data_IF_436419803607
#
_entry.id   IF_436419803607
#
_cell.length_a   1.000
_cell.length_b   1.000
_cell.length_c   1.000
_cell.angle_alpha   90.00
_cell.angle_beta   90.00
_cell.angle_gamma   90.00
#
_symmetry.space_group_name_H-M   'P 1'
#
loop_
_entity.id
_entity.type
_entity.pdbx_description
1 polymer ?
#
# COMPACT_ATOMS: atom_id res chain seq x y z
N UNK A 1 9.62 -39.46 8.67
CA UNK A 1 9.44 -38.31 9.24
C UNK A 1 9.13 -36.63 8.00
N UNK A 2 8.47 -36.78 7.81
CA UNK A 2 7.84 -35.42 7.71
C UNK A 2 8.66 -33.71 7.77
N UNK A 3 8.97 -33.19 6.73
CA UNK A 3 9.44 -31.91 7.15
C UNK A 3 8.89 -30.69 7.94
N UNK A 4 8.95 -30.44 8.73
CA UNK A 4 8.54 -29.30 9.50
C UNK A 4 8.46 -28.25 8.04
N UNK A 5 7.94 -27.40 7.14
CA UNK A 5 8.01 -26.31 6.58
C UNK A 5 8.38 -24.98 7.59
N UNK A 6 9.55 -25.15 7.22
CA UNK A 6 10.17 -23.63 8.44
C UNK A 6 9.19 -22.04 7.92
N UNK A 7 8.41 -21.60 8.18
CA UNK A 7 7.85 -20.75 8.09
C UNK A 7 8.53 -19.34 8.07
N UNK A 8 9.40 -19.34 6.64
CA UNK A 8 9.84 -17.87 6.65
C UNK A 8 9.82 -16.79 7.45
N UNK A 9 10.09 -16.12 8.41
CA UNK A 9 9.64 -14.88 8.24
C UNK A 9 10.52 -13.92 8.28
N UNK A 10 10.11 -12.66 7.45
CA UNK A 10 10.46 -11.86 6.61
C UNK A 10 10.24 -10.58 8.06
N UNK A 11 11.46 -9.72 7.61
CA UNK A 11 11.28 -8.31 8.62
C UNK A 11 11.71 -7.22 7.53
N UNK A 12 11.15 -6.03 7.63
CA UNK A 12 10.66 -4.53 7.37
C UNK A 12 10.74 -3.85 8.68
N UNK A 13 11.22 -2.36 8.17
CA UNK A 13 11.32 -1.38 9.50
C UNK A 13 9.99 -1.04 9.53
N UNK A 14 9.06 -0.85 7.93
CA UNK A 14 7.82 -0.28 8.28
C UNK A 14 6.49 -1.41 7.39
N UNK A 15 5.91 -1.94 8.10
CA UNK A 15 4.84 -2.54 7.49
C UNK A 15 3.24 -1.83 7.21
N UNK A 16 3.42 -1.43 5.88
CA UNK A 16 1.50 -0.70 5.36
C UNK A 16 0.81 -1.71 5.00
N UNK A 17 -0.68 -1.63 5.57
CA UNK A 17 -1.60 -2.58 5.28
C UNK A 17 -3.27 -1.63 4.50
N UNK A 18 -2.58 -2.46 2.95
CA UNK A 18 -3.71 -1.39 2.14
C UNK A 18 -2.95 -1.10 1.39
N UNK A 19 -3.27 -0.27 0.32
CA UNK A 19 -3.01 0.41 -1.14
C UNK A 19 -3.99 1.57 -1.77
N UNK A 20 -4.37 1.99 -0.43
CA UNK A 20 -5.02 3.48 -0.60
C UNK A 20 -3.90 4.70 -0.67
N UNK A 21 -5.10 5.34 -0.53
CA UNK A 21 -4.52 6.81 -0.49
C UNK A 21 -3.69 7.27 0.59
N UNK A 22 -4.02 6.87 1.81
CA UNK A 22 -3.45 7.04 3.08
C UNK A 22 -1.54 6.25 2.51
N UNK A 23 -2.38 5.01 2.49
CA UNK A 23 -0.94 3.96 2.30
C UNK A 23 0.08 4.64 1.38
N UNK A 24 -0.23 5.44 0.36
CA UNK A 24 0.78 5.96 -0.72
C UNK A 24 1.10 7.37 -0.28
N UNK A 25 0.60 8.14 0.50
CA UNK A 25 1.15 9.09 1.31
C UNK A 25 2.13 8.95 2.00
N UNK A 26 1.94 7.62 3.03
CA UNK A 26 3.10 7.49 3.96
C UNK A 26 4.16 6.93 3.31
N UNK A 27 3.93 6.28 2.72
CA UNK A 27 5.35 5.54 1.65
C UNK A 27 5.74 6.54 0.73
N UNK A 28 5.28 7.68 0.50
CA UNK A 28 6.13 8.87 -0.27
C UNK A 28 6.78 9.45 0.94
N UNK A 29 6.46 9.71 2.12
CA UNK A 29 7.31 10.18 3.18
C UNK A 29 8.28 9.45 3.55
N UNK A 30 8.06 8.14 4.02
CA UNK A 30 8.91 7.29 4.27
C UNK A 30 10.24 6.40 3.13
N UNK A 31 10.13 6.41 2.01
CA UNK A 31 11.06 6.83 0.92
C UNK A 31 11.99 7.94 1.57
N UNK A 32 11.40 8.99 1.57
CA UNK A 32 12.60 10.00 1.63
C UNK A 32 13.15 9.88 2.95
N UNK A 33 12.82 9.00 4.07
CA UNK A 33 14.05 8.71 4.95
C UNK A 33 14.66 7.77 5.18
N UNK A 34 14.89 7.31 4.07
CA UNK A 34 15.83 5.27 3.53
C UNK A 34 15.18 4.40 4.38
N UNK A 35 14.27 4.40 5.07
CA UNK A 35 13.73 2.82 5.67
C UNK A 35 13.01 2.11 4.63
N UNK A 36 12.88 0.55 5.27
CA UNK A 36 12.99 -0.42 4.47
C UNK A 36 10.56 -0.64 4.36
N UNK A 37 10.18 -0.55 3.32
CA UNK A 37 8.91 -1.08 3.97
C UNK A 37 8.39 -1.98 2.91
N UNK A 38 7.30 -2.34 3.30
CA UNK A 38 6.48 -3.45 2.48
C UNK A 38 5.41 -2.95 2.81
N UNK A 39 4.74 -3.06 1.99
CA UNK A 39 3.01 -3.25 1.81
C UNK A 39 2.95 -4.61 1.49
N UNK A 40 1.52 -4.87 2.33
CA UNK A 40 0.61 -6.13 2.29
C UNK A 40 -0.98 -5.03 1.80
N UNK A 41 -1.45 -6.06 0.37
CA UNK A 41 -2.28 -5.60 -0.03
C UNK A 41 -3.41 -6.61 -0.42
N UNK A 42 -4.83 -7.08 0.39
CA UNK A 42 -5.13 -7.72 0.26
C UNK A 42 -5.81 -8.28 -1.56
N UNK A 43 -6.29 -7.33 -2.07
CA UNK A 43 -6.67 -7.38 -3.86
C UNK A 43 -4.96 -7.44 -4.37
N UNK A 44 -5.46 -8.03 -5.41
CA UNK A 44 -4.79 -8.15 -6.62
C UNK A 44 -4.16 -6.67 -7.50
N UNK A 45 -4.58 -6.07 -7.32
CA UNK A 45 -4.01 -4.72 -7.54
C UNK A 45 -4.40 -3.73 -6.93
N UNK A 46 -3.86 -2.49 -6.96
CA UNK A 46 -3.62 -1.53 -6.07
C UNK A 46 -5.01 -0.33 -6.42
N UNK A 47 -5.09 0.56 -5.35
CA UNK A 47 -6.71 1.33 -5.74
C UNK A 47 -7.30 1.10 -4.53
N UNK A 48 -7.53 0.70 -3.25
CA UNK A 48 -8.34 0.41 -2.27
C UNK A 48 -9.72 0.50 -2.45
N UNK A 49 -10.36 0.36 -1.04
CA UNK A 49 -12.07 0.49 -1.87
C UNK A 49 -12.52 2.16 -2.34
N UNK A 50 -13.45 2.12 -2.70
CA UNK A 50 -14.27 3.39 -3.47
C UNK A 50 -14.32 4.39 -2.51
N UNK A 51 -13.31 5.50 -2.49
CA UNK A 51 -13.76 6.57 -1.41
C UNK A 51 -15.25 7.12 -2.05
N UNK A 52 -15.91 6.92 -0.99
CA UNK A 52 -17.45 7.37 -0.12
C UNK A 52 -16.82 8.90 0.41
N UNK A 53 -16.20 9.50 -0.17
CA UNK A 53 -15.72 11.15 -0.09
C UNK A 53 -16.27 11.75 -0.50
N UNK A 54 -17.87 12.97 -0.02
CA UNK A 54 -18.56 13.81 0.15
C UNK A 54 -17.48 14.75 -0.70
N UNK A 55 -16.47 14.93 -0.64
CA UNK A 55 -15.42 15.69 -1.32
C UNK A 55 -14.33 15.58 -2.41
N UNK A 56 -14.17 16.33 -3.01
CA UNK A 56 -13.48 16.11 -3.98
C UNK A 56 -11.54 15.73 -3.69
N UNK A 57 -11.61 15.42 -3.32
CA UNK A 57 -10.16 15.10 -2.32
C UNK A 57 -9.43 13.27 -3.48
N UNK A 58 -9.51 13.71 -4.68
CA UNK A 58 -9.23 12.39 -5.33
C UNK A 58 -7.28 12.86 -6.13
N UNK A 59 -6.71 13.09 -4.92
CA UNK A 59 -5.59 13.39 -5.60
C UNK A 59 -4.48 13.82 -4.31
N UNK A 60 -3.09 13.19 -4.52
CA UNK A 60 -2.55 12.97 -3.36
C UNK A 60 -1.60 14.62 -3.80
N UNK A 61 -1.03 15.41 -2.91
CA UNK A 61 -0.88 16.78 -2.62
C UNK A 61 0.72 16.94 -2.49
N UNK A 62 0.77 16.06 -4.04
CA UNK A 62 2.58 16.02 -3.97
C UNK A 62 2.27 16.95 -5.77
N UNK A 63 3.78 17.67 -5.61
CA UNK A 63 3.79 18.70 -6.90
C UNK A 63 4.65 17.36 -8.25
N UNK A 64 5.43 16.93 -7.88
CA UNK A 64 5.34 15.72 -8.83
C UNK A 64 3.63 14.82 -9.44
N UNK A 65 2.89 14.68 -8.44
CA UNK A 65 1.72 14.11 -9.33
C UNK A 65 1.09 15.21 -10.05
N UNK A 66 0.74 16.13 -9.39
CA UNK A 66 -0.19 17.11 -10.25
C UNK A 66 0.55 17.85 -11.13
N UNK A 67 1.65 18.11 -11.22
CA UNK A 67 1.90 18.57 -12.73
C UNK A 67 1.47 17.80 -14.02
N UNK A 68 1.75 16.40 -13.62
CA UNK A 68 2.09 15.91 -14.93
C UNK A 68 0.95 14.84 -15.24
N UNK A 69 0.25 15.23 -14.12
CA UNK A 69 -1.45 14.37 -14.25
C UNK A 69 -2.77 14.98 -14.17
N UNK A 70 -3.40 15.12 -14.93
CA UNK A 70 -4.57 15.99 -15.51
C UNK A 70 -6.01 14.74 -15.32
N UNK A 71 -6.69 15.18 -14.66
CA UNK A 71 -8.72 14.68 -14.59
C UNK A 71 -9.09 14.76 -15.85
N UNK A 72 -9.48 14.29 -16.26
CA UNK A 72 -10.67 14.49 -17.44
C UNK A 72 -12.17 15.17 -17.21
N UNK A 73 -12.34 14.72 -15.73
CA UNK A 73 -13.53 14.77 -15.30
C UNK A 73 -13.22 15.34 -13.53
N UNK A 74 -13.73 16.50 -13.33
CA UNK A 74 -13.75 17.01 -12.04
C UNK A 74 -14.46 16.29 -11.37
N UNK A 75 -15.31 15.15 -11.27
CA UNK A 75 -15.90 14.02 -10.11
C UNK A 75 -15.46 12.71 -10.85
N UNK A 76 -14.11 12.33 -11.23
CA UNK A 76 -14.02 11.20 -11.81
C UNK A 76 -14.30 10.07 -11.56
N UNK A 77 -14.72 8.96 -11.99
CA UNK A 77 -15.57 7.44 -11.93
C UNK A 77 -14.72 6.86 -11.57
N UNK A 78 -14.61 5.64 -11.17
CA UNK A 78 -13.61 4.33 -10.84
C UNK A 78 -12.16 3.97 -11.95
N UNK A 79 -13.08 4.16 -13.38
CA UNK A 79 -11.66 3.79 -14.28
C UNK A 79 -10.32 4.94 -14.46
N UNK A 80 -11.23 6.25 -13.99
CA UNK A 80 -10.11 7.54 -13.79
C UNK A 80 -9.65 7.62 -12.76
N UNK A 81 -9.51 6.61 -11.56
CA UNK A 81 -9.17 6.80 -10.20
C UNK A 81 -8.22 5.63 -10.50
N UNK A 82 -8.25 4.46 -11.34
CA UNK A 82 -7.58 3.49 -11.55
C UNK A 82 -6.27 4.02 -12.17
N UNK A 83 -6.39 4.65 -13.10
CA UNK A 83 -5.57 5.54 -14.23
C UNK A 83 -4.59 6.08 -13.33
N UNK A 84 -4.98 7.10 -12.18
CA UNK A 84 -4.50 7.69 -11.19
C UNK A 84 -3.57 6.94 -10.45
N UNK A 85 -4.25 5.49 -9.73
CA UNK A 85 -3.48 4.91 -9.05
C UNK A 85 -2.07 4.14 -10.02
N UNK A 86 -2.52 3.90 -11.11
CA UNK A 86 -1.43 3.21 -11.92
C UNK A 86 -0.45 4.52 -12.18
N UNK A 87 -0.82 5.83 -12.82
CA UNK A 87 -0.29 6.49 -13.24
C UNK A 87 1.01 6.59 -11.79
N UNK A 88 0.44 7.06 -10.42
CA UNK A 88 1.27 6.84 -9.40
C UNK A 88 2.05 5.97 -9.05
N UNK A 89 1.76 4.55 -9.26
CA UNK A 89 2.85 3.40 -9.13
C UNK A 89 3.52 3.46 -10.06
N UNK A 90 3.82 3.91 -10.83
CA UNK A 90 5.17 4.43 -11.92
C UNK A 90 5.71 4.78 -11.56
N UNK A 91 5.19 6.37 -10.98
CA UNK A 91 5.86 6.97 -10.99
C UNK A 91 6.86 7.27 -9.36
N UNK A 92 6.21 6.46 -8.44
CA UNK A 92 6.65 6.31 -7.09
C UNK A 92 6.82 4.72 -7.02
N UNK A 93 6.92 4.06 -8.03
CA UNK A 93 7.17 2.27 -7.68
C UNK A 93 6.46 1.32 -6.80
N UNK A 94 5.08 1.79 -6.35
CA UNK A 94 4.70 1.39 -5.32
C UNK A 94 4.47 -0.13 -5.14
N UNK A 95 4.42 -1.00 -6.24
CA UNK A 95 4.29 -2.43 -6.76
C UNK A 95 5.02 -3.12 -6.65
N UNK A 96 6.32 -2.16 -6.40
CA UNK A 96 7.94 -3.00 -6.49
C UNK A 96 8.21 -3.47 -4.63
N UNK A 97 7.12 -2.75 -3.80
CA UNK A 97 7.48 -2.79 -2.51
C UNK A 97 6.04 -3.57 -1.52
N UNK A 98 4.88 -3.59 -2.98
CA UNK A 98 4.00 -4.14 -2.52
C UNK A 98 3.66 -5.63 -2.58
N UNK A 99 2.99 -6.91 -1.77
CA UNK A 99 2.82 -7.88 -1.88
C UNK A 99 1.23 -7.64 -1.50
N UNK A 100 0.97 -8.09 -2.91
CA UNK A 100 -0.76 -8.41 -3.93
C UNK A 100 -0.86 -9.62 -2.50
N UNK A 101 -2.22 -9.81 -2.40
CA UNK A 101 -2.90 -11.07 -2.38
C UNK A 101 -2.82 -11.77 -1.01
N UNK A 102 -2.40 -10.74 -0.18
CA UNK A 102 -1.84 -11.04 1.72
C UNK A 102 -2.87 -9.84 2.35
N UNK A 103 -3.71 -10.99 2.74
CA UNK A 103 -4.74 -10.78 4.01
C UNK A 103 -4.34 -10.55 5.30
N UNK A 104 -3.81 -9.69 6.04
CA UNK A 104 -3.27 -9.19 7.81
C UNK A 104 -4.48 -9.66 8.30
N UNK A 105 -4.13 -10.93 9.33
CA UNK A 105 -5.12 -11.64 9.75
C UNK A 105 -5.04 -10.73 11.34
N UNK A 106 -3.82 -11.07 11.79
CA UNK A 106 -3.61 -9.99 13.34
C UNK A 106 -2.20 -9.36 13.55
N UNK A 107 -1.94 -8.75 13.97
CA UNK A 107 -1.07 -7.79 14.66
C UNK A 107 -0.79 -7.78 16.03
N UNK A 108 0.76 -8.44 16.92
CA UNK A 108 0.67 -8.14 18.04
C UNK A 108 2.07 -7.24 18.21
N UNK A 109 1.81 -6.33 19.52
CA UNK A 109 3.19 -6.17 19.76
C UNK A 109 4.00 -6.92 20.72
N UNK A 110 5.11 -7.14 20.76
CA UNK A 110 6.24 -7.94 21.50
C UNK A 110 6.78 -6.44 22.09
N UNK A 111 6.29 -6.17 23.35
CA UNK A 111 6.99 -5.34 24.34
C UNK A 111 8.53 -5.74 24.43
N UNK A 112 9.29 -6.78 24.46
CA UNK A 112 10.60 -7.38 24.52
C UNK A 112 11.39 -6.93 23.28
N UNK A 113 10.79 -7.18 22.28
CA UNK A 113 11.88 -6.56 20.95
C UNK A 113 11.80 -5.42 20.44
N UNK A 114 10.28 -4.23 21.02
CA UNK A 114 9.66 -3.09 20.49
C UNK A 114 9.32 -3.37 19.20
N UNK A 115 8.76 -4.80 19.09
CA UNK A 115 8.37 -4.77 17.18
C UNK A 115 7.28 -5.49 17.22
N UNK A 116 6.76 -5.29 16.07
CA UNK A 116 4.90 -5.85 15.74
C UNK A 116 5.32 -7.27 15.10
N UNK A 117 5.02 -8.44 15.37
CA UNK A 117 4.21 -9.45 14.76
C UNK A 117 3.08 -9.45 14.50
N UNK A 118 3.09 -9.58 13.10
CA UNK A 118 2.14 -9.50 12.31
C UNK A 118 1.73 -11.33 11.13
N UNK A 119 0.96 -11.58 10.95
CA UNK A 119 0.47 -12.35 10.60
C UNK A 119 -0.84 -12.73 9.45
N UNK A 120 -0.25 -13.13 8.23
CA UNK A 120 -0.78 -12.93 7.10
C UNK A 120 -1.63 -14.18 6.52
N UNK A 121 -2.26 -14.35 5.41
CA UNK A 121 -2.37 -15.47 4.95
C UNK A 121 -2.45 -14.85 3.09
N UNK A 122 -2.41 -15.72 2.10
CA UNK A 122 -2.33 -16.02 0.84
C UNK A 122 -4.12 -15.75 0.41
N UNK A 123 -4.49 -14.89 -0.16
CA UNK A 123 -5.40 -14.58 -0.83
C UNK A 123 -5.82 -15.24 -2.18
N UNK A 124 -6.26 -16.49 -2.64
CA UNK A 124 -6.80 -17.19 -4.03
C UNK A 124 -7.23 -16.48 -4.95
#
# INVERSE_FOLDING_TARGET
MGSIEQQEVSYTDVLIIGTGFGAFTVRNRIRRLGYDVTIYEKGSASGGTRVDSESPIYQLFDEELYMDFNFKQRYSAWPELRRYFEYVDKKWKISEHTKYNKNVETAIWNESKHQWWVECSVVG
#
